data_IF_833136928702
#
_entry.id   IF_833136928702
#
_cell.length_a   1.000
_cell.length_b   1.000
_cell.length_c   1.000
_cell.angle_alpha   90.00
_cell.angle_beta   90.00
_cell.angle_gamma   90.00
#
_symmetry.space_group_name_H-M   'P 1'
#
loop_
_entity.id
_entity.type
_entity.pdbx_description
1 polymer ?
#
# COMPACT_ATOMS: atom_id res chain seq x y z
N UNK A 1 -28.66 -2.23 2.69
CA UNK A 1 -28.09 -0.93 1.67
C UNK A 1 -27.05 -1.25 0.86
N UNK A 2 -27.40 -2.06 -0.13
CA UNK A 2 -26.22 -2.24 -1.06
C UNK A 2 -26.23 -1.28 -2.17
N UNK A 3 -25.38 -0.84 -2.19
CA UNK A 3 -25.27 0.50 -3.30
C UNK A 3 -24.60 -0.09 -4.75
N UNK A 4 -25.40 -0.26 -5.71
CA UNK A 4 -24.80 -0.87 -6.92
C UNK A 4 -23.74 0.00 -7.69
N UNK A 5 -22.24 -0.49 -7.10
CA UNK A 5 -21.38 0.54 -7.90
C UNK A 5 -20.63 0.17 -9.80
N UNK A 6 -21.63 0.53 -9.93
CA UNK A 6 -21.19 0.40 -11.45
C UNK A 6 -21.38 1.55 -12.40
N UNK A 7 -21.64 2.67 -11.69
CA UNK A 7 -21.84 4.37 -12.42
C UNK A 7 -20.50 4.41 -13.11
N UNK A 8 -20.33 5.41 -14.00
CA UNK A 8 -19.05 5.84 -15.03
C UNK A 8 -18.67 6.68 -14.02
N UNK A 9 -18.90 7.15 -12.93
CA UNK A 9 -18.85 8.31 -12.11
C UNK A 9 -17.58 7.45 -10.67
N UNK A 10 -17.79 6.44 -10.69
CA UNK A 10 -17.24 5.43 -9.53
C UNK A 10 -15.76 5.21 -10.50
N UNK A 11 -15.81 4.72 -11.54
CA UNK A 11 -14.54 4.59 -12.12
C UNK A 11 -13.45 5.53 -12.50
N UNK A 12 -13.99 7.11 -12.93
CA UNK A 12 -13.53 8.26 -13.22
C UNK A 12 -12.49 8.90 -11.88
N UNK A 13 -13.66 8.41 -10.55
CA UNK A 13 -13.22 8.78 -9.27
C UNK A 13 -11.74 7.75 -8.73
N UNK A 14 -11.58 6.46 -9.14
CA UNK A 14 -10.38 5.85 -9.31
C UNK A 14 -9.48 6.30 -10.08
N UNK A 15 -9.76 6.44 -10.88
CA UNK A 15 -8.53 6.59 -12.13
C UNK A 15 -8.42 7.84 -12.00
N UNK A 16 -8.85 8.74 -10.93
CA UNK A 16 -8.32 10.24 -10.72
C UNK A 16 -7.43 10.05 -9.51
N UNK A 17 -7.85 9.34 -8.90
CA UNK A 17 -7.15 9.00 -7.73
C UNK A 17 -5.76 8.55 -8.11
N UNK A 18 -5.40 7.42 -8.62
CA UNK A 18 -4.12 6.68 -9.53
C UNK A 18 -3.07 7.56 -10.24
N UNK A 19 -3.96 8.64 -11.07
CA UNK A 19 -3.19 9.74 -11.62
C UNK A 19 -3.02 10.97 -10.69
N UNK A 20 -3.13 10.76 -9.49
CA UNK A 20 -2.08 11.80 -8.12
C UNK A 20 -1.25 11.21 -7.94
N UNK A 21 -0.57 9.98 -8.23
CA UNK A 21 0.09 9.59 -8.26
C UNK A 21 1.47 9.39 -9.59
N UNK A 22 1.25 9.82 -10.23
CA UNK A 22 2.32 9.74 -11.93
C UNK A 22 3.16 11.21 -10.63
N UNK A 23 4.59 10.55 -11.38
CA UNK A 23 5.78 10.85 -11.19
C UNK A 23 6.36 11.11 -9.79
N UNK A 24 5.59 9.99 -9.20
CA UNK A 24 6.31 9.94 -7.71
C UNK A 24 6.84 8.04 -7.67
N UNK A 25 7.37 7.82 -6.59
CA UNK A 25 8.18 7.10 -6.29
C UNK A 25 6.67 6.00 -4.79
N UNK A 26 6.66 5.15 -5.15
CA UNK A 26 6.25 3.86 -4.40
C UNK A 26 6.85 2.99 -3.37
N UNK A 27 7.38 3.36 -1.88
CA UNK A 27 8.08 2.59 -1.29
C UNK A 27 7.39 1.20 -0.58
N UNK A 28 7.84 -0.04 -1.10
CA UNK A 28 8.02 -1.33 -0.19
C UNK A 28 8.52 -1.11 1.71
N UNK A 29 7.61 -1.20 2.64
CA UNK A 29 8.02 -1.10 3.91
C UNK A 29 7.10 -2.22 4.73
N UNK A 30 8.04 -2.40 5.89
CA UNK A 30 7.53 -3.93 6.64
C UNK A 30 7.44 -2.89 8.19
N UNK A 31 7.34 -2.03 8.41
CA UNK A 31 7.50 -1.22 9.79
C UNK A 31 7.05 0.05 9.87
N UNK A 32 6.46 0.86 11.17
CA UNK A 32 6.66 2.26 10.72
C UNK A 32 7.75 3.08 10.50
N UNK A 33 8.27 2.69 11.36
CA UNK A 33 10.18 3.55 10.71
C UNK A 33 10.66 3.48 9.35
N UNK A 34 10.66 2.44 8.98
CA UNK A 34 10.59 2.22 7.11
C UNK A 34 9.21 3.57 6.68
N UNK A 35 8.37 3.39 7.22
CA UNK A 35 7.45 4.15 6.40
C UNK A 35 7.77 5.69 6.79
N UNK A 36 8.10 5.96 7.82
CA UNK A 36 8.42 7.34 7.72
C UNK A 36 9.93 7.59 7.20
N UNK A 37 10.68 6.81 7.24
CA UNK A 37 11.95 7.07 6.28
C UNK A 37 11.45 7.32 4.66
N UNK A 38 10.84 6.49 4.28
CA UNK A 38 10.37 6.68 3.05
C UNK A 38 9.75 8.14 2.61
N UNK A 39 8.79 7.91 3.66
CA UNK A 39 7.71 9.91 3.84
C UNK A 39 8.63 11.07 3.33
N UNK A 40 9.78 10.98 4.74
CA UNK A 40 11.34 11.82 4.71
C UNK A 40 11.81 11.96 3.24
N UNK A 41 11.92 10.81 2.58
CA UNK A 41 13.23 10.30 1.15
C UNK A 41 12.27 10.47 0.03
N UNK A 42 10.52 11.33 0.25
CA UNK A 42 9.95 11.83 -0.92
C UNK A 42 9.02 10.91 -1.31
N UNK A 43 8.78 9.81 -1.32
CA UNK A 43 7.91 8.23 -1.47
C UNK A 43 6.81 8.97 -1.43
N UNK A 44 5.88 9.19 -2.48
CA UNK A 44 4.72 9.44 -2.49
C UNK A 44 3.39 8.75 -2.08
N UNK A 45 3.44 7.51 -1.70
CA UNK A 45 2.79 6.64 -1.20
C UNK A 45 3.98 5.56 -0.41
N UNK A 46 3.63 4.68 0.21
CA UNK A 46 3.94 3.31 0.62
C UNK A 46 3.36 2.17 0.66
N UNK A 47 3.94 1.05 0.51
CA UNK A 47 3.23 -0.40 0.99
C UNK A 47 3.69 -1.29 1.50
N UNK A 48 2.74 -1.89 2.45
CA UNK A 48 2.59 -2.26 3.79
C UNK A 48 2.51 -3.73 3.48
N UNK A 49 3.56 -4.43 3.73
CA UNK A 49 3.68 -6.10 3.33
C UNK A 49 4.69 -6.52 4.62
N UNK A 50 4.58 -7.70 4.91
CA UNK A 50 4.95 -8.38 5.97
C UNK A 50 6.26 -9.05 6.19
N UNK A 51 6.64 -9.16 4.31
CA UNK A 51 8.16 -9.29 4.35
C UNK A 51 8.57 -8.70 2.68
N UNK A 52 10.14 -7.73 2.40
CA UNK A 52 9.76 -7.77 1.48
C UNK A 52 10.26 -8.28 0.33
N UNK A 53 9.86 -8.28 -1.20
CA UNK A 53 10.12 -9.03 -1.85
C UNK A 53 11.61 -9.98 -2.20
N UNK A 54 12.37 -9.51 -2.02
CA UNK A 54 13.84 -10.14 -1.66
C UNK A 54 13.93 -11.44 -1.04
N UNK A 55 13.29 -11.21 0.71
CA UNK A 55 12.96 -11.97 1.55
C UNK A 55 12.02 -13.15 1.28
N UNK A 56 11.14 -12.89 0.56
CA UNK A 56 10.13 -13.91 0.60
C UNK A 56 10.71 -14.80 -0.63
N UNK A 57 11.54 -14.15 -1.79
CA UNK A 57 12.15 -14.88 -2.48
C UNK A 57 13.13 -15.77 -1.69
N UNK A 58 13.85 -15.54 -1.23
CA UNK A 58 15.19 -16.23 -0.65
C UNK A 58 14.71 -17.35 0.69
N UNK A 59 13.35 -16.81 1.35
CA UNK A 59 13.21 -18.08 2.45
C UNK A 59 11.81 -18.98 2.10
N UNK A 60 11.26 -18.53 0.69
CA UNK A 60 10.22 -19.19 0.23
C UNK A 60 8.92 -19.53 1.02
N UNK A 61 8.23 -20.80 1.06
CA UNK A 61 7.12 -20.24 1.35
C UNK A 61 5.71 -19.67 1.32
N UNK A 62 5.22 -19.54 2.03
CA UNK A 62 3.03 -19.14 1.19
C UNK A 62 3.27 -17.46 2.07
N UNK A 63 3.30 -16.76 1.49
CA UNK A 63 3.47 -15.20 1.31
C UNK A 63 1.43 -14.67 1.36
N UNK A 64 1.22 -14.47 2.35
CA UNK A 64 0.05 -13.76 2.93
C UNK A 64 -0.03 -12.51 2.69
N UNK A 65 -1.14 -11.40 3.20
CA UNK A 65 -1.36 -9.89 3.46
C UNK A 65 -0.81 -9.88 4.80
N UNK A 66 -0.61 -8.79 4.96
CA UNK A 66 0.44 -7.92 5.78
C UNK A 66 -0.84 -8.24 7.70
N UNK A 67 -0.54 -8.36 8.25
CA UNK A 67 -1.23 -8.07 9.91
C UNK A 67 -1.92 -6.99 9.67
N UNK A 68 -3.24 -6.98 9.79
CA UNK A 68 -4.19 -5.62 9.92
C UNK A 68 -3.60 -4.34 10.89
N UNK A 69 -3.35 -5.20 12.02
CA UNK A 69 -2.41 -4.43 12.91
C UNK A 69 -1.17 -3.90 12.92
N UNK A 70 0.04 -3.91 11.60
CA UNK A 70 1.05 -3.56 11.16
C UNK A 70 0.58 -2.79 9.72
N UNK A 71 -0.69 -2.82 9.12
CA UNK A 71 -1.20 -1.79 8.31
C UNK A 71 -1.66 -0.13 9.19
N UNK A 72 -2.24 -0.90 10.35
CA UNK A 72 -2.49 0.96 11.10
C UNK A 72 -1.58 1.19 11.30
N UNK A 73 -0.44 0.36 12.02
CA UNK A 73 0.48 1.53 12.90
C UNK A 73 1.46 2.32 11.60
N UNK A 74 1.63 1.59 10.20
CA UNK A 74 2.24 2.37 9.21
C UNK A 74 1.20 3.25 8.88
N UNK A 75 -0.03 3.44 8.66
CA UNK A 75 -0.89 4.33 8.43
C UNK A 75 -1.28 5.66 9.35
N UNK A 76 -0.56 5.24 10.85
CA UNK A 76 -0.62 6.42 12.00
C UNK A 76 0.69 7.12 11.67
N UNK A 77 2.19 6.10 11.21
CA UNK A 77 3.16 6.53 11.34
C UNK A 77 3.01 7.63 9.99
N UNK A 78 2.69 7.90 9.00
CA UNK A 78 2.64 8.89 7.94
C UNK A 78 1.51 9.30 7.53
N UNK A 79 2.08 10.60 6.69
CA UNK A 79 0.46 11.58 6.19
C UNK A 79 0.36 11.06 4.54
N UNK A 80 1.32 10.45 4.00
CA UNK A 80 1.00 9.97 2.53
C UNK A 80 -0.05 8.88 2.34
N UNK A 81 -0.37 8.26 0.97
CA UNK A 81 -1.28 7.31 0.81
C UNK A 81 -0.46 5.93 1.51
N UNK A 82 -1.44 5.09 2.04
CA UNK A 82 -1.10 3.46 2.26
C UNK A 82 -1.81 2.85 2.10
N UNK A 83 -0.69 2.05 0.96
CA UNK A 83 -1.54 0.38 -0.04
C UNK A 83 -1.01 -0.74 0.94
N UNK A 84 -1.61 -2.21 0.56
CA UNK A 84 -1.49 -3.22 0.71
C UNK A 84 -1.48 -4.15 0.00
N UNK A 85 -1.22 -5.72 0.13
CA UNK A 85 -1.23 -6.34 -0.60
C UNK A 85 -1.96 -7.36 -0.12
N UNK A 86 -2.62 -7.78 -1.24
CA UNK A 86 -3.53 -8.96 -1.13
C UNK A 86 -3.31 -10.21 -2.22
N UNK A 87 -3.17 -11.46 -1.85
CA UNK A 87 -3.28 -12.28 -2.73
C UNK A 87 -4.35 -12.43 -3.76
N UNK A 88 -4.21 -13.29 -4.82
CA UNK A 88 -4.70 -12.94 -6.47
C UNK A 88 -6.20 -14.17 -5.79
N UNK A 89 -7.30 -13.68 -5.91
CA UNK A 89 -8.27 -13.89 -5.83
C UNK A 89 -8.94 -13.80 -4.71
#
# INVERSE_FOLDING_TARGET
>A
MSQNNGSSTSLRLKTGLAEMLKGGVIMDVTNADQATIAEQAGAVAVMALERVPAQIRAEGGVARMASPKKIREIMAAVSIPVMAKCRIG
#
